data_IF_021269739061
#
_entry.id   IF_021269739061
#
_cell.length_a   1.000
_cell.length_b   1.000
_cell.length_c   1.000
_cell.angle_alpha   90.00
_cell.angle_beta   90.00
_cell.angle_gamma   90.00
#
_symmetry.space_group_name_H-M   'P 1'
#
loop_
_entity.id
_entity.type
_entity.pdbx_description
1 polymer ?
#
# COMPACT_ATOMS: atom_id res chain seq x y z
N UNK A 1 -12.99 7.64 0.61
CA UNK A 1 -11.70 7.75 1.48
C UNK A 1 -11.69 8.53 2.64
N UNK A 2 -11.68 9.44 2.77
CA UNK A 2 -12.15 10.79 3.62
C UNK A 2 -12.25 9.97 5.02
N UNK A 3 -13.27 9.24 5.22
CA UNK A 3 -13.97 8.55 6.35
C UNK A 3 -12.76 7.52 6.76
N UNK A 4 -12.23 6.84 5.72
CA UNK A 4 -11.47 5.84 6.09
C UNK A 4 -9.96 6.07 6.42
N UNK A 5 -9.58 7.38 6.18
CA UNK A 5 -8.67 8.32 7.17
C UNK A 5 -8.61 8.79 7.97
N UNK A 6 -9.55 9.50 8.09
CA UNK A 6 -10.75 9.73 9.55
C UNK A 6 -10.43 8.83 10.93
N UNK A 7 -11.10 7.49 10.19
CA UNK A 7 -11.26 6.61 11.03
C UNK A 7 -9.86 6.10 11.93
N UNK A 8 -8.55 5.93 11.12
CA UNK A 8 -7.10 5.37 11.06
C UNK A 8 -6.45 6.90 11.88
N UNK A 9 -6.75 7.76 11.51
CA UNK A 9 -6.11 9.28 12.18
C UNK A 9 -5.98 9.14 13.91
N UNK A 10 -7.83 9.17 13.90
CA UNK A 10 -8.36 9.16 14.98
C UNK A 10 -7.83 8.04 15.89
N UNK A 11 -7.92 6.91 15.21
CA UNK A 11 -7.25 5.72 16.02
C UNK A 11 -5.95 5.89 16.95
N UNK A 12 -5.72 6.42 15.77
CA UNK A 12 -3.98 6.76 16.67
C UNK A 12 -4.02 8.14 17.61
N UNK A 13 -5.35 8.66 17.49
CA UNK A 13 -5.59 9.96 18.82
C UNK A 13 -4.23 10.91 18.25
N UNK A 14 -4.43 11.27 16.81
CA UNK A 14 -4.36 12.49 16.06
C UNK A 14 -4.94 13.68 15.62
N UNK A 15 -6.44 13.59 16.10
CA UNK A 15 -7.73 13.92 15.57
C UNK A 15 -6.88 15.58 14.95
N UNK A 16 -6.14 16.11 15.25
CA UNK A 16 -5.40 17.32 14.99
C UNK A 16 -5.34 17.31 13.85
N UNK A 17 -4.27 15.89 13.45
CA UNK A 17 -3.40 16.24 12.22
C UNK A 17 -4.74 15.91 10.60
N UNK A 18 -6.07 15.69 11.17
CA UNK A 18 -6.98 15.25 10.04
C UNK A 18 -6.98 16.23 8.92
N UNK A 19 -7.23 17.42 9.20
CA UNK A 19 -7.19 18.20 8.09
C UNK A 19 -5.73 18.48 7.41
N UNK A 20 -4.81 18.53 8.00
CA UNK A 20 -3.39 18.90 7.04
C UNK A 20 -3.50 17.49 6.34
N UNK A 21 -3.37 16.04 6.96
CA UNK A 21 -3.23 15.02 6.14
C UNK A 21 -3.80 15.02 5.19
N UNK A 22 -5.49 15.31 5.65
CA UNK A 22 -6.49 15.84 4.14
C UNK A 22 -5.80 16.27 2.97
N UNK A 23 -5.80 17.76 3.60
CA UNK A 23 -5.08 18.77 2.52
C UNK A 23 -3.74 18.40 1.67
N UNK A 24 -2.90 17.57 2.17
CA UNK A 24 -1.97 16.69 2.01
C UNK A 24 -1.97 15.89 0.38
N UNK A 25 -3.35 14.81 0.72
CA UNK A 25 -4.10 13.86 -0.45
C UNK A 25 -3.93 14.36 -1.70
N UNK A 26 -3.20 13.68 -2.68
CA UNK A 26 -3.84 13.63 -3.99
C UNK A 26 -4.45 12.08 -4.63
N UNK A 27 -5.27 12.11 -5.39
CA UNK A 27 -6.06 10.60 -5.74
C UNK A 27 -6.03 10.34 -7.40
N UNK A 28 -6.11 8.77 -7.31
CA UNK A 28 -5.32 7.87 -8.07
C UNK A 28 -6.55 7.22 -8.25
N UNK A 29 -7.10 6.84 -9.93
CA UNK A 29 -7.87 5.70 -9.97
C UNK A 29 -7.03 4.71 -11.26
N UNK A 30 -6.99 3.78 -10.55
CA UNK A 30 -6.11 2.52 -12.16
C UNK A 30 -7.32 1.52 -12.11
N UNK A 31 -7.81 1.32 -13.61
CA UNK A 31 -8.32 0.40 -14.18
C UNK A 31 -7.68 -1.35 -14.46
N UNK A 32 -7.58 -2.08 -13.71
CA UNK A 32 -6.65 -3.34 -14.07
C UNK A 32 -7.39 -4.38 -14.23
N UNK A 33 -6.46 -4.79 -15.65
CA UNK A 33 -7.34 -6.03 -16.19
C UNK A 33 -5.69 -7.32 -16.01
N UNK A 34 -6.04 -8.31 -15.39
CA UNK A 34 -5.09 -9.08 -14.89
C UNK A 34 -5.14 -10.27 -15.23
N UNK A 35 -4.01 -10.91 -16.17
CA UNK A 35 -4.34 -12.31 -17.09
C UNK A 35 -2.63 -12.49 -17.19
N UNK A 36 -2.84 -14.15 -17.62
CA UNK A 36 -1.75 -15.16 -17.58
C UNK A 36 -1.69 -14.41 -19.18
N UNK A 37 0.07 -14.47 -19.34
CA UNK A 37 0.69 -14.48 -20.24
C UNK A 37 0.92 -16.15 -20.78
N UNK A 38 0.79 -16.51 -21.62
CA UNK A 38 1.23 -17.89 -22.11
C UNK A 38 2.30 -18.42 -22.31
N UNK A 39 3.54 -17.60 -21.43
CA UNK A 39 4.82 -18.57 -21.34
C UNK A 39 5.30 -18.69 -20.13
N UNK A 40 4.56 -18.69 -18.81
CA UNK A 40 4.74 -18.52 -17.67
C UNK A 40 5.11 -20.28 -16.96
N UNK A 41 5.74 -20.17 -16.29
CA UNK A 41 6.40 -21.36 -15.48
C UNK A 41 5.54 -22.17 -14.93
N UNK A 42 4.26 -22.19 -14.61
CA UNK A 42 2.78 -22.96 -14.21
C UNK A 42 2.16 -22.18 -12.98
N UNK A 43 2.84 -21.30 -12.26
CA UNK A 43 2.54 -20.09 -11.57
C UNK A 43 1.55 -19.83 -12.04
N UNK A 44 0.21 -19.19 -11.57
CA UNK A 44 -0.46 -18.90 -11.81
C UNK A 44 -0.65 -16.65 -11.76
N UNK A 45 0.47 -16.90 -11.25
CA UNK A 45 0.43 -15.51 -11.46
C UNK A 45 0.56 -14.03 -11.73
N UNK A 46 -0.26 -13.73 -11.81
CA UNK A 46 -0.49 -12.40 -13.01
C UNK A 46 -0.31 -10.80 -12.33
N UNK A 47 0.13 -10.98 -11.08
CA UNK A 47 0.66 -9.69 -10.55
C UNK A 47 1.64 -9.83 -9.68
N UNK A 48 3.31 -10.07 -9.77
CA UNK A 48 4.04 -10.10 -8.71
C UNK A 48 3.70 -9.61 -6.90
N UNK A 49 4.60 -10.16 -6.18
CA UNK A 49 4.19 -10.14 -4.61
C UNK A 49 4.96 -8.51 -4.43
N UNK A 50 4.34 -7.65 -4.08
CA UNK A 50 4.40 -6.28 -3.60
C UNK A 50 4.16 -5.51 -3.05
N UNK A 51 4.46 -3.97 -2.11
CA UNK A 51 3.37 -3.23 -1.38
C UNK A 51 3.53 -1.85 -2.08
N UNK A 52 1.92 -1.50 -1.53
CA UNK A 52 1.91 -0.21 -2.54
C UNK A 52 2.60 1.02 -2.08
N UNK A 53 3.33 1.72 -3.05
CA UNK A 53 4.10 3.00 -2.12
C UNK A 53 3.70 4.26 -1.61
N UNK A 54 1.83 3.78 -1.54
CA UNK A 54 0.54 4.81 -1.67
C UNK A 54 0.36 5.32 -0.08
N UNK A 55 -0.47 5.90 0.37
CA UNK A 55 -1.03 5.93 1.51
C UNK A 55 -2.52 4.54 1.77
N UNK A 56 -2.93 4.89 1.10
CA UNK A 56 -4.01 3.89 1.05
C UNK A 56 -4.76 3.27 -0.93
N UNK A 57 -4.76 1.89 -0.54
CA UNK A 57 -5.28 1.75 -1.85
C UNK A 57 -6.69 1.02 -1.42
N UNK A 58 -7.82 1.78 -2.18
CA UNK A 58 -8.91 0.93 -1.97
C UNK A 58 -9.51 -0.38 -3.48
N UNK A 59 -9.19 -1.63 -3.49
CA UNK A 59 -9.63 -2.20 -3.95
C UNK A 59 -11.06 -2.80 -4.53
N UNK A 60 -12.05 -2.57 -5.54
CA UNK A 60 -13.02 -2.88 -6.11
C UNK A 60 -13.29 -4.28 -6.96
N UNK A 61 -13.06 -5.55 -6.40
CA UNK A 61 -13.08 -6.62 -7.46
C UNK A 61 -14.20 -6.60 -8.65
N UNK A 62 -13.97 -7.15 -9.48
CA UNK A 62 -14.83 -7.98 -10.67
C UNK A 62 -15.15 -9.06 -9.90
N UNK A 63 -16.23 -9.44 -8.95
CA UNK A 63 -16.16 -10.92 -8.62
C UNK A 63 -14.92 -12.12 -8.90
N UNK A 64 -13.90 -11.30 -9.85
CA UNK A 64 -13.21 -12.87 -9.78
C UNK A 64 -11.80 -12.71 -8.89
N UNK A 65 -11.79 -14.00 -7.59
CA UNK A 65 -10.90 -13.71 -7.20
C UNK A 65 -9.55 -13.61 -7.14
N UNK A 66 -8.63 -13.62 -6.36
CA UNK A 66 -7.38 -13.70 -7.16
C UNK A 66 -6.12 -12.60 -5.96
N UNK A 67 -7.08 -11.75 -5.46
CA UNK A 67 -5.86 -10.62 -4.51
C UNK A 67 -5.21 -11.32 -3.56
N UNK A 68 -4.05 -11.93 -2.83
CA UNK A 68 -3.99 -12.57 -1.60
C UNK A 68 -2.85 -11.89 -0.99
N UNK A 69 -3.06 -11.69 0.10
CA UNK A 69 -2.16 -10.77 1.13
C UNK A 69 -1.54 -11.89 1.93
N UNK A 70 -0.02 -11.45 2.25
CA UNK A 70 0.55 -11.76 3.01
C UNK A 70 -0.05 -11.67 4.81
N UNK A 71 0.44 -12.56 5.27
CA UNK A 71 0.21 -12.41 7.08
C UNK A 71 1.52 -12.35 7.48
N UNK A 72 1.82 -12.01 8.78
CA UNK A 72 2.61 -12.13 9.52
C UNK A 72 3.36 -13.45 9.37
N UNK A 73 2.95 -14.47 9.90
CA UNK A 73 3.17 -15.68 9.63
C UNK A 73 3.89 -16.14 8.59
N UNK A 74 3.79 -15.71 7.46
CA UNK A 74 4.12 -15.51 6.03
C UNK A 74 2.85 -16.38 4.80
N UNK A 75 1.86 -16.86 6.28
CA UNK A 75 0.71 -17.31 4.68
C UNK A 75 0.22 -16.03 4.33
N UNK A 76 -0.17 -17.31 3.06
CA UNK A 76 -1.34 -16.09 1.90
C UNK A 76 -2.60 -16.47 2.16
N UNK A 77 -2.88 -15.52 2.47
CA UNK A 77 -4.59 -15.07 2.62
C UNK A 77 -5.46 -14.68 1.58
N UNK A 78 -6.23 -15.27 1.04
CA UNK A 78 -6.93 -14.68 -0.10
C UNK A 78 -8.19 -13.89 0.81
N UNK A 79 -8.12 -12.96 -0.16
CA UNK A 79 -8.89 -11.73 -0.06
C UNK A 79 -10.21 -12.68 -0.83
N UNK A 80 -11.81 -13.12 -0.55
CA UNK A 80 -12.41 -13.00 -1.89
C UNK A 80 -13.56 -12.08 -1.81
N UNK A 81 -13.76 -12.08 -3.07
CA UNK A 81 -14.49 -11.15 -3.24
C UNK A 81 -15.98 -11.43 -2.35
N UNK A 82 -16.60 -9.98 -1.84
CA UNK A 82 -18.11 -10.16 -1.29
C UNK A 82 -18.52 -9.05 -1.96
N UNK A 83 -20.25 -9.31 -1.74
CA UNK A 83 -21.26 -8.45 -2.50
C UNK A 83 -20.72 -6.95 -1.15
N UNK A 84 -21.49 -6.09 -2.25
CA UNK A 84 -21.19 -4.51 -1.65
C UNK A 84 -19.82 -4.31 -0.75
N UNK A 85 -18.86 -5.07 -0.92
CA UNK A 85 -17.55 -4.69 -0.18
C UNK A 85 -15.95 -4.07 -1.01
N UNK A 86 -15.69 -3.69 -0.43
CA UNK A 86 -14.15 -3.21 -0.79
C UNK A 86 -13.04 -3.67 0.12
N UNK A 87 -11.43 -4.38 -0.86
CA UNK A 87 -10.65 -4.43 0.41
C UNK A 87 -9.75 -2.60 0.62
N UNK A 88 -9.61 -2.41 1.56
CA UNK A 88 -8.78 -1.55 2.37
C UNK A 88 -7.35 -2.18 2.19
N UNK A 89 -6.45 -1.42 1.61
CA UNK A 89 -5.05 -1.57 2.21
C UNK A 89 -4.05 -0.64 2.00
N UNK A 90 -2.87 -0.48 3.39
CA UNK A 90 -2.33 0.41 3.90
C UNK A 90 -1.19 0.64 2.74
N UNK A 91 -0.64 1.62 2.20
CA UNK A 91 0.71 1.54 1.94
C UNK A 91 1.57 2.43 2.49
N UNK A 92 2.97 2.21 2.09
CA UNK A 92 4.17 2.33 2.52
C UNK A 92 4.38 3.63 3.27
N UNK A 93 3.69 4.63 2.28
CA UNK A 93 3.79 6.10 2.56
C UNK A 93 2.95 6.44 3.76
N UNK A 94 1.94 5.66 4.43
CA UNK A 94 1.21 5.98 5.74
C UNK A 94 1.84 5.14 6.66
N UNK A 95 2.75 4.04 6.53
CA UNK A 95 3.10 3.18 7.16
C UNK A 95 4.21 3.94 7.68
N UNK A 96 5.10 4.59 6.90
CA UNK A 96 6.02 5.59 6.99
C UNK A 96 5.37 6.67 8.18
N UNK A 97 4.39 7.65 7.73
CA UNK A 97 4.08 8.62 7.74
C UNK A 97 3.42 8.29 9.61
N UNK A 98 2.60 7.24 10.11
CA UNK A 98 2.27 6.40 11.54
C UNK A 98 3.72 6.38 12.13
N UNK A 99 5.10 6.03 11.92
CA UNK A 99 5.84 5.35 12.49
C UNK A 99 5.73 4.16 12.96
N UNK A 100 5.44 3.14 11.71
CA UNK A 100 5.41 2.06 12.12
C UNK A 100 3.89 1.37 12.78
N UNK A 101 3.34 1.85 12.93
CA UNK A 101 1.86 1.98 13.77
C UNK A 101 0.77 1.34 12.61
N UNK A 102 1.06 2.14 11.39
CA UNK A 102 -0.06 1.01 10.45
C UNK A 102 1.03 0.15 9.47
N UNK A 103 0.78 -1.37 9.34
CA UNK A 103 1.32 -1.95 8.49
C UNK A 103 0.95 -2.06 7.15
N UNK A 104 2.24 -2.19 6.28
CA UNK A 104 2.07 -1.87 4.79
C UNK A 104 1.86 -3.38 4.18
N UNK A 105 0.92 -4.18 3.82
CA UNK A 105 0.87 -6.11 3.41
C UNK A 105 1.66 -5.60 2.16
N UNK A 106 2.55 -7.05 2.33
CA UNK A 106 3.13 -7.35 1.10
C UNK A 106 1.34 -8.22 0.27
N UNK A 107 0.85 -8.01 -1.15
CA UNK A 107 0.14 -8.40 -1.80
C UNK A 107 0.50 -8.89 -2.82
N UNK A 108 -0.69 -9.68 -3.93
CA UNK A 108 -0.05 -10.38 -5.08
C UNK A 108 -0.94 -10.46 -5.62
N UNK A 109 -1.91 -10.78 -7.32
CA UNK A 109 -2.55 -11.46 -8.12
C UNK A 109 -2.18 -12.99 -8.36
N UNK A 110 -3.20 -13.84 -7.77
CA UNK A 110 -3.12 -14.84 -8.40
C UNK A 110 -3.79 -15.89 -8.45
N UNK A 111 -4.36 -15.78 -10.19
CA UNK A 111 -5.67 -16.29 -10.72
C UNK A 111 -5.79 -17.62 -10.54
N UNK A 112 -6.87 -17.94 -10.32
CA UNK A 112 -6.87 -19.89 -10.77
C UNK A 112 -6.63 -20.47 -11.99
N UNK A 113 -7.01 -20.23 -13.04
CA UNK A 113 -6.35 -20.71 -14.02
C UNK A 113 -5.96 -19.77 -15.11
N UNK A 114 -4.96 -20.14 -16.15
CA UNK A 114 -4.46 -19.31 -17.18
C UNK A 114 -5.16 -18.52 -17.98
N UNK A 115 -6.64 -19.36 -18.24
CA UNK A 115 -7.81 -18.46 -18.81
C UNK A 115 -8.24 -17.48 -18.47
N UNK A 116 -8.58 -18.00 -17.14
CA UNK A 116 -8.86 -16.72 -16.34
C UNK A 116 -8.76 -15.44 -16.56
N UNK A 117 -9.56 -14.33 -16.37
CA UNK A 117 -9.31 -13.00 -16.68
C UNK A 117 -9.87 -12.13 -15.74
N UNK A 118 -9.02 -11.46 -14.74
CA UNK A 118 -9.46 -10.63 -13.39
C UNK A 118 -9.40 -8.81 -13.73
N UNK A 119 -10.51 -8.54 -13.33
CA UNK A 119 -10.51 -6.98 -13.28
C UNK A 119 -10.54 -6.50 -11.84
N UNK A 120 -10.11 -5.22 -12.03
CA UNK A 120 -10.10 -4.47 -10.65
C UNK A 120 -10.24 -3.13 -10.89
N UNK A 121 -11.12 -2.02 -9.74
CA UNK A 121 -10.86 -0.68 -10.31
C UNK A 121 -9.98 -0.34 -8.55
N UNK A 122 -9.40 -0.07 -8.73
CA UNK A 122 -8.18 0.33 -7.24
C UNK A 122 -7.80 2.18 -7.47
N UNK A 123 -8.54 2.49 -6.65
CA UNK A 123 -8.82 3.73 -6.11
C UNK A 123 -7.39 4.03 -5.06
N UNK A 124 -6.78 4.95 -5.17
CA UNK A 124 -5.20 5.26 -4.23
C UNK A 124 -5.37 7.08 -3.76
N UNK A 125 -5.27 6.70 -2.22
CA UNK A 125 -4.57 8.21 -2.22
C UNK A 125 -2.97 7.88 -1.90
N UNK A 126 -2.13 8.98 -2.55
CA UNK A 126 -0.86 9.73 -2.61
C UNK A 126 -0.63 10.75 -1.70
N UNK A 127 0.74 11.50 -1.36
CA UNK A 127 0.90 12.57 -1.12
C UNK A 127 0.77 13.47 -2.53
N UNK A 128 0.18 14.60 -2.29
CA UNK A 128 -0.11 15.75 -3.26
C UNK A 128 1.84 15.76 -3.39
N UNK A 129 1.57 16.93 -5.41
CA UNK A 129 3.03 16.98 -5.38
C UNK A 129 3.38 18.34 -4.98
N UNK A 130 2.96 19.35 -4.20
CA UNK A 130 3.56 20.67 -3.90
C UNK A 130 3.57 20.22 -1.90
N UNK A 131 3.10 19.13 -1.69
CA UNK A 131 3.82 18.88 -0.05
C UNK A 131 4.09 17.53 -0.01
N UNK A 132 5.00 16.94 -0.69
CA UNK A 132 5.37 15.62 -0.83
C UNK A 132 6.49 14.59 0.15
N UNK A 133 6.48 16.10 1.30
CA UNK A 133 7.06 15.13 2.08
C UNK A 133 6.58 14.23 3.09
N UNK A 134 7.22 13.26 3.53
CA UNK A 134 6.68 12.02 4.26
C UNK A 134 7.13 12.29 5.35
N UNK A 135 7.05 12.97 6.60
CA UNK A 135 7.65 12.94 8.50
C UNK A 135 6.28 11.90 9.12
N UNK A 136 6.83 11.51 10.00
CA UNK A 136 5.83 10.59 11.30
C UNK A 136 5.62 12.10 12.02
N UNK A 137 4.71 12.22 12.81
CA UNK A 137 4.02 12.96 13.93
C UNK A 137 5.19 12.72 15.39
N UNK A 138 5.12 13.69 15.85
CA UNK A 138 5.98 14.09 16.97
C UNK A 138 5.27 12.55 17.61
N UNK A 139 4.08 13.09 18.27
CA UNK A 139 3.47 12.45 19.26
C UNK A 139 3.04 10.79 18.72
N UNK A 140 3.75 10.07 17.30
CA UNK A 140 4.37 8.79 17.45
C UNK A 140 5.55 8.08 17.71
N UNK A 141 6.37 9.38 18.22
CA UNK A 141 7.92 8.97 18.78
C UNK A 141 8.13 9.46 20.04
N UNK A 142 8.28 8.49 20.96
CA UNK A 142 8.51 8.72 22.38
C UNK A 142 9.99 7.57 22.75
N UNK A 143 10.34 7.49 23.98
CA UNK A 143 11.51 6.67 24.38
C UNK A 143 10.77 5.27 24.23
N UNK A 144 9.41 4.97 24.24
CA UNK A 144 9.34 3.22 23.78
C UNK A 144 8.91 3.12 22.64
N UNK A 145 8.93 4.10 21.47
CA UNK A 145 8.73 3.44 20.52
C UNK A 145 9.62 4.97 19.56
N UNK A 146 11.18 4.68 19.13
CA UNK A 146 11.93 5.48 18.08
C UNK A 146 11.59 5.70 17.09
N UNK A 147 11.94 6.59 16.73
CA UNK A 147 12.10 6.80 14.69
C UNK A 147 12.43 6.08 14.11
N UNK A 148 11.62 5.24 12.95
CA UNK A 148 11.85 4.46 12.38
C UNK A 148 12.48 5.10 10.90
N UNK A 149 11.61 5.91 10.48
CA UNK A 149 11.95 6.44 9.10
C UNK A 149 12.61 7.97 8.91
N UNK A 150 13.37 8.32 8.61
CA UNK A 150 13.56 9.70 8.58
C UNK A 150 12.68 10.66 7.78
N UNK A 151 12.75 11.56 7.86
CA UNK A 151 11.84 12.74 7.01
C UNK A 151 12.36 12.55 5.16
N UNK A 152 11.55 12.00 4.35
CA UNK A 152 11.98 11.90 2.53
C UNK A 152 10.93 12.21 1.74
N UNK A 153 11.56 12.68 0.69
CA UNK A 153 10.17 12.71 -0.94
C UNK A 153 9.73 11.96 -1.01
N UNK A 154 8.50 11.94 -0.59
CA UNK A 154 7.64 10.50 -1.82
C UNK A 154 8.09 10.13 -3.14
N UNK A 155 8.33 11.09 -3.98
CA UNK A 155 8.15 11.13 -5.57
C UNK A 155 9.98 10.31 -5.46
N UNK A 156 10.73 10.94 -4.63
CA UNK A 156 12.38 9.98 -4.78
C UNK A 156 12.50 9.14 -4.22
N UNK A 157 11.18 8.49 -3.15
CA UNK A 157 10.79 7.15 -2.96
C UNK A 157 10.45 6.52 -3.73
N UNK A 158 9.47 6.65 -4.28
CA UNK A 158 8.49 6.06 -5.46
C UNK A 158 9.83 5.75 -6.74
N UNK A 159 10.67 6.76 -7.17
CA UNK A 159 11.65 6.80 -8.16
C UNK A 159 12.83 5.44 -7.67
N UNK A 160 13.19 5.49 -6.22
CA UNK A 160 14.15 4.54 -5.89
C UNK A 160 13.23 3.21 -5.70
N UNK A 161 12.11 2.87 -5.48
CA UNK A 161 11.53 1.75 -5.25
C UNK A 161 11.28 0.81 -6.47
N UNK A 162 10.81 1.39 -7.63
CA UNK A 162 11.04 1.22 -9.01
C UNK A 162 12.45 1.10 -9.47
N UNK A 163 13.35 1.57 -9.32
CA UNK A 163 14.61 1.49 -9.67
C UNK A 163 15.44 -0.28 -9.45
N UNK A 164 16.05 -0.50 -10.65
CA UNK A 164 17.27 -1.87 -10.61
C UNK A 164 17.61 -2.02 -8.93
N UNK A 165 17.99 -0.62 -8.17
CA UNK A 165 18.46 -0.60 -6.59
C UNK A 165 17.19 -1.27 -5.98
N UNK A 166 16.12 -1.11 -5.85
CA UNK A 166 15.21 -1.13 -5.00
C UNK A 166 14.39 -1.69 -5.30
N UNK A 167 14.05 -2.85 -6.68
CA UNK A 167 14.04 -4.26 -6.41
C UNK A 167 15.06 -4.93 -6.24
N UNK A 168 16.15 -5.03 -5.67
CA UNK A 168 17.31 -5.92 -5.57
C UNK A 168 16.99 -6.01 -4.06
N UNK A 169 16.05 -4.63 -3.27
CA UNK A 169 16.48 -5.13 -1.64
C UNK A 169 15.01 -5.34 -1.21
N UNK A 170 15.02 -6.16 0.17
CA UNK A 170 13.60 -6.49 0.35
C UNK A 170 13.15 -6.09 1.33
N UNK A 171 13.17 -4.70 1.97
CA UNK A 171 12.73 -3.48 1.91
C UNK A 171 12.77 -2.44 1.63
N UNK A 172 12.77 -2.03 0.98
CA UNK A 172 12.91 -0.64 0.34
C UNK A 172 12.69 0.44 0.86
N UNK A 173 11.52 0.49 1.51
CA UNK A 173 10.92 1.68 1.98
C UNK A 173 12.36 1.99 3.71
N UNK A 174 12.69 0.60 4.27
CA UNK A 174 13.56 0.51 5.08
C UNK A 174 14.79 1.33 4.69
N UNK A 175 15.64 0.64 3.34
CA UNK A 175 16.69 0.47 2.88
C UNK A 175 16.49 2.37 2.44
N UNK A 176 15.33 3.10 1.70
CA UNK A 176 15.76 4.00 1.70
C UNK A 176 15.43 5.33 2.78
N UNK A 177 14.72 4.99 3.28
CA UNK A 177 15.11 6.04 4.50
C UNK A 177 14.51 5.50 5.89
N UNK A 178 14.92 4.32 6.27
CA UNK A 178 15.30 3.72 7.78
C UNK A 178 16.25 4.56 8.59
N UNK A 179 15.69 4.56 9.89
CA UNK A 179 16.94 5.35 10.64
C UNK A 179 18.26 4.03 11.17
#
# INVERSE_FOLDING_TARGET
MNMIHKMIIESLGLEDHYDSHMNSLAYSIRFSNYYKDTLDDGINLALPSHKDPNYISIICPHNVEGLEVEAENGEWLQSKPMKNSFTVLVGEAFKAWSNGRLYAPTHRVKLKSETEKRYAVVFSTIPNITNDIISAPKELIDEQHLLLFKPFKYYDYVKFRFSDEGERVDDALKAYCGV
#
